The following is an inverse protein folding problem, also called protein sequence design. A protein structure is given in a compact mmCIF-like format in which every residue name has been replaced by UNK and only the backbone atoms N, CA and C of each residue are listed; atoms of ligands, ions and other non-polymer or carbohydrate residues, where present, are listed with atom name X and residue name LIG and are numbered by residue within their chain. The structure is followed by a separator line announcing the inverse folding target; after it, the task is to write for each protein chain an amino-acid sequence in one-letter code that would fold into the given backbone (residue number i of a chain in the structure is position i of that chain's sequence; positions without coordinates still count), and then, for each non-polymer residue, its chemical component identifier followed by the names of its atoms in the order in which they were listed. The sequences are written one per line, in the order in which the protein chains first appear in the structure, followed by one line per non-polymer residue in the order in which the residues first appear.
data_IF_603928099421
#
_entry.id   IF_603928099421
#
_cell.length_a   1.000
_cell.length_b   1.000
_cell.length_c   1.000
_cell.angle_alpha   90.00
_cell.angle_beta   90.00
_cell.angle_gamma   90.00
#
_symmetry.space_group_name_H-M   'P 1'
#
loop_
_entity.id
_entity.type
_entity.pdbx_description
1 polymer ?
#
# COMPACT_ATOMS: atom_id res chain seq x y z
N UNK A 1 -10.19 -64.71 34.20
CA UNK A 1 -10.38 -63.70 32.85
C UNK A 1 -10.04 -62.29 32.89
N UNK A 2 -8.93 -62.22 32.24
CA UNK A 2 -8.62 -60.69 32.45
C UNK A 2 -8.54 -59.94 31.25
N UNK A 3 -9.68 -59.07 31.26
CA UNK A 3 -10.44 -57.74 30.71
C UNK A 3 -9.10 -57.09 30.60
N UNK A 4 -8.98 -57.07 29.32
CA UNK A 4 -7.81 -55.86 28.95
C UNK A 4 -9.06 -54.57 28.26
N UNK A 5 -8.57 -53.53 28.84
CA UNK A 5 -9.07 -52.32 28.16
C UNK A 5 -8.17 -52.05 27.77
N UNK A 6 -8.59 -51.77 26.18
CA UNK A 6 -7.74 -50.77 25.19
C UNK A 6 -8.36 -49.32 25.35
N UNK A 7 -7.35 -48.54 25.82
CA UNK A 7 -7.87 -47.28 25.98
C UNK A 7 -7.20 -46.22 24.03
N UNK A 8 -8.09 -46.47 23.15
CA UNK A 8 -7.81 -45.51 21.99
C UNK A 8 -7.58 -43.75 22.61
N UNK A 9 -6.15 -43.38 22.68
CA UNK A 9 -6.03 -41.91 22.57
C UNK A 9 -6.34 -41.16 21.11
N UNK A 10 -7.38 -41.23 20.75
CA UNK A 10 -7.13 -40.03 19.96
C UNK A 10 -7.04 -39.36 19.96
N UNK A 11 -5.50 -38.84 19.35
CA UNK A 11 -4.53 -37.34 19.05
C UNK A 11 -5.63 -36.78 17.93
N UNK A 12 -6.17 -35.90 18.05
CA UNK A 12 -6.25 -35.10 17.51
C UNK A 12 -5.67 -33.76 17.50
N UNK A 13 -5.13 -34.05 15.88
CA UNK A 13 -4.02 -33.05 15.58
C UNK A 13 -4.62 -31.47 15.33
N UNK A 14 -4.98 -30.57 15.99
CA UNK A 14 -5.69 -29.52 15.57
C UNK A 14 -3.99 -28.76 14.52
N UNK A 15 -4.80 -28.87 13.43
CA UNK A 15 -3.82 -28.24 12.73
C UNK A 15 -4.60 -26.54 12.04
N UNK A 16 -3.82 -25.95 12.89
CA UNK A 16 -4.79 -24.65 12.84
C UNK A 16 -3.60 -23.83 11.70
N UNK A 17 -3.91 -24.19 10.75
CA UNK A 17 -3.48 -23.44 9.33
C UNK A 17 -3.85 -22.33 9.53
N UNK A 18 -2.62 -21.37 9.63
CA UNK A 18 -2.97 -19.86 9.56
C UNK A 18 -2.97 -19.59 7.82
N UNK A 19 -4.64 -19.76 7.79
CA UNK A 19 -4.82 -19.39 6.01
C UNK A 19 -4.08 -18.06 6.01
N UNK A 20 -2.86 -18.03 5.22
CA UNK A 20 -2.48 -17.24 4.23
C UNK A 20 -3.43 -16.48 3.19
N UNK A 21 -4.36 -15.04 3.65
CA UNK A 21 -5.35 -14.84 2.69
C UNK A 21 -4.33 -14.08 1.62
N UNK A 22 -4.38 -14.75 0.27
CA UNK A 22 -3.60 -14.24 -0.73
C UNK A 22 -4.53 -13.28 -0.99
N UNK A 23 -3.96 -12.21 -1.61
CA UNK A 23 -4.93 -10.80 -2.03
C UNK A 23 -5.61 -11.53 -3.26
N UNK A 24 -6.60 -10.97 -3.41
CA UNK A 24 -7.56 -11.10 -4.45
C UNK A 24 -7.02 -10.73 -5.72
N UNK A 25 -6.12 -9.80 -5.93
CA UNK A 25 -5.15 -9.60 -6.86
C UNK A 25 -3.87 -8.82 -6.29
N UNK A 26 -3.09 -9.28 -7.52
CA UNK A 26 -1.76 -8.48 -7.22
C UNK A 26 -1.05 -7.27 -7.71
N UNK A 27 -2.07 -6.46 -8.83
CA UNK A 27 -2.13 -5.45 -9.28
C UNK A 27 -3.11 -5.00 -9.71
N UNK A 28 -3.05 -3.50 -9.98
CA UNK A 28 -4.62 -2.92 -9.88
C UNK A 28 -4.37 -1.48 -10.56
N UNK A 29 -5.36 -0.35 -10.60
CA UNK A 29 -5.31 0.45 -10.33
C UNK A 29 -5.99 1.36 -9.61
N UNK A 30 -6.16 2.08 -8.54
CA UNK A 30 -6.78 2.33 -7.11
C UNK A 30 -6.88 3.94 -7.36
N UNK A 31 -7.70 4.23 -6.33
CA UNK A 31 -8.05 5.80 -5.84
C UNK A 31 -7.36 6.02 -4.13
N UNK A 32 -6.73 6.67 -3.69
CA UNK A 32 -7.30 7.64 -2.12
C UNK A 32 -7.15 8.76 -2.26
N UNK A 33 -7.96 9.48 -1.27
CA UNK A 33 -8.30 10.75 -0.64
C UNK A 33 -7.64 10.86 0.73
N UNK A 34 -7.86 11.92 0.61
CA UNK A 34 -7.63 12.75 2.62
C UNK A 34 -8.99 12.82 3.53
N UNK A 35 -9.96 12.63 2.83
CA UNK A 35 -11.33 12.49 3.19
C UNK A 35 -11.12 12.49 5.04
N UNK A 36 -11.65 12.67 5.86
CA UNK A 36 -11.93 12.11 6.99
C UNK A 36 -13.14 12.13 7.59
N UNK A 37 -13.50 10.96 8.09
CA UNK A 37 -14.65 10.51 8.23
C UNK A 37 -14.79 10.21 9.69
N UNK A 38 -16.44 10.54 10.26
CA UNK A 38 -16.96 10.86 11.53
C UNK A 38 -16.09 11.86 12.35
N UNK A 39 -16.44 12.34 12.46
CA UNK A 39 -16.15 13.91 13.45
C UNK A 39 -15.80 13.35 14.89
N UNK A 40 -16.66 12.74 15.12
CA UNK A 40 -16.46 12.48 16.58
C UNK A 40 -15.24 11.31 17.23
N UNK A 41 -14.96 10.34 15.99
CA UNK A 41 -13.99 9.40 15.92
C UNK A 41 -13.26 9.29 14.86
N UNK A 42 -12.42 10.48 14.49
CA UNK A 42 -12.06 10.26 12.38
C UNK A 42 -11.12 9.40 12.24
N UNK A 43 -11.34 8.91 11.26
CA UNK A 43 -10.61 8.06 10.57
C UNK A 43 -10.22 8.25 9.28
N UNK A 44 -9.36 8.06 8.36
CA UNK A 44 -9.06 8.33 6.64
C UNK A 44 -9.06 6.57 6.33
N UNK A 45 -9.39 6.53 5.04
CA UNK A 45 -9.31 5.20 4.10
C UNK A 45 -8.21 5.37 3.29
N UNK A 46 -7.11 4.54 3.70
CA UNK A 46 -5.93 4.19 2.84
C UNK A 46 -5.88 2.89 2.10
N UNK A 47 -5.09 2.36 1.35
CA UNK A 47 -5.08 1.13 0.53
C UNK A 47 -4.10 0.22 1.88
N UNK A 48 -4.27 -0.89 1.21
CA UNK A 48 -3.43 -1.96 1.77
C UNK A 48 -3.25 -2.69 0.43
N UNK A 49 -1.90 -3.27 -0.21
CA UNK A 49 -1.35 -3.85 -1.10
C UNK A 49 -1.84 -5.13 -0.58
N UNK A 50 -1.93 -6.02 0.46
CA UNK A 50 -1.82 -7.12 0.77
C UNK A 50 -3.50 -7.67 0.35
N UNK A 51 -4.26 -6.75 0.69
CA UNK A 51 -5.60 -6.85 0.60
C UNK A 51 -6.20 -6.46 -0.53
N UNK A 52 -5.46 -5.80 -1.55
CA UNK A 52 -6.21 -5.12 -2.42
C UNK A 52 -6.89 -3.97 -2.64
N UNK A 53 -7.08 -3.63 -1.76
CA UNK A 53 -8.20 -2.51 -1.18
C UNK A 53 -8.40 -1.54 -0.12
N UNK A 54 -9.04 -0.41 -0.39
CA UNK A 54 -9.31 0.47 1.01
C UNK A 54 -9.55 -0.04 2.16
N UNK A 55 -8.95 0.11 3.40
CA UNK A 55 -8.99 -0.34 4.43
C UNK A 55 -9.44 0.95 5.11
N UNK A 56 -9.80 0.83 6.46
CA UNK A 56 -9.60 2.50 7.39
C UNK A 56 -8.62 2.11 8.50
N UNK A 57 -8.21 3.83 8.08
CA UNK A 57 -6.84 3.47 9.14
C UNK A 57 -7.01 2.96 11.00
N UNK A 58 -8.46 2.72 11.34
CA UNK A 58 -8.44 2.25 12.75
C UNK A 58 -8.78 0.23 12.59
N UNK A 59 -8.73 0.26 11.59
CA UNK A 59 -8.72 -1.38 11.12
C UNK A 59 -7.39 -1.98 11.39
N UNK A 60 -7.18 -2.91 12.05
CA UNK A 60 -6.29 -3.92 12.08
C UNK A 60 -6.02 -5.06 10.88
N UNK A 61 -5.07 -5.09 10.46
CA UNK A 61 -3.80 -4.63 10.24
C UNK A 61 -4.59 -3.09 9.48
N UNK A 62 -4.17 -2.12 9.87
CA UNK A 62 -3.87 -0.48 8.94
C UNK A 62 -3.51 -0.78 7.46
N UNK A 63 -3.96 0.34 7.00
CA UNK A 63 -3.41 1.05 5.60
C UNK A 63 -2.21 0.57 5.48
N UNK A 64 -1.21 0.08 4.28
CA UNK A 64 -0.26 0.13 3.87
C UNK A 64 0.76 2.21 3.26
N UNK A 65 -0.91 2.28 2.94
CA UNK A 65 -0.17 3.69 2.36
C UNK A 65 -1.45 4.66 2.72
N UNK A 66 -1.70 5.90 3.15
CA UNK A 66 -2.73 7.02 3.59
C UNK A 66 -2.37 8.32 2.69
N UNK A 67 -3.15 9.29 2.24
CA UNK A 67 -2.43 10.40 1.46
C UNK A 67 -3.20 11.25 2.61
N UNK A 68 -2.04 12.41 2.76
CA UNK A 68 -2.35 13.59 3.00
C UNK A 68 -2.00 15.28 2.45
N UNK A 69 -2.80 16.18 3.00
CA UNK A 69 -2.64 17.31 2.07
C UNK A 69 -1.77 17.92 2.97
N UNK A 70 -0.75 18.67 3.06
CA UNK A 70 0.63 19.23 3.62
C UNK A 70 -0.04 20.88 2.74
N UNK A 71 -1.02 21.23 3.69
CA UNK A 71 -1.85 23.21 3.27
C UNK A 71 -0.49 24.09 4.16
N UNK A 72 0.44 23.98 5.00
CA UNK A 72 1.61 24.81 5.72
C UNK A 72 1.83 25.95 4.38
N UNK A 73 2.20 25.44 3.25
CA UNK A 73 2.47 26.20 2.26
C UNK A 73 1.55 26.28 1.08
N UNK A 74 1.45 27.38 0.06
CA UNK A 74 0.86 27.18 -1.27
C UNK A 74 1.88 27.17 -2.42
N UNK A 75 1.85 26.07 -3.30
CA UNK A 75 0.72 25.51 -3.45
C UNK A 75 0.63 24.41 -2.37
N UNK A 76 -0.37 24.15 -2.00
CA UNK A 76 -0.56 22.83 -1.16
C UNK A 76 -0.25 21.39 -2.03
N UNK A 77 0.66 20.50 -0.80
CA UNK A 77 1.16 19.23 -1.42
C UNK A 77 0.30 17.92 -1.32
N UNK A 78 0.72 16.86 -2.24
CA UNK A 78 0.10 15.99 -1.82
C UNK A 78 0.97 15.21 -1.15
N UNK A 79 0.87 14.24 -0.68
CA UNK A 79 1.74 13.40 0.14
C UNK A 79 1.51 11.93 0.68
N UNK A 80 2.37 10.64 0.56
CA UNK A 80 1.84 9.65 0.44
C UNK A 80 2.63 8.88 1.65
N UNK A 81 1.85 8.72 2.82
CA UNK A 81 2.53 8.76 3.85
C UNK A 81 2.54 7.07 4.63
N UNK A 82 3.74 6.45 5.19
CA UNK A 82 2.83 5.28 5.98
C UNK A 82 2.33 5.03 6.94
N UNK A 83 1.48 4.01 7.53
CA UNK A 83 1.02 3.49 8.90
C UNK A 83 2.37 3.44 10.19
N UNK A 84 3.48 2.53 8.94
CA UNK A 84 4.53 2.35 9.83
C UNK A 84 6.02 3.59 10.65
N UNK A 85 6.62 2.83 11.53
CA UNK A 85 8.08 3.49 11.20
C UNK A 85 9.01 3.97 11.03
N UNK A 86 9.28 2.62 9.97
CA UNK A 86 10.01 2.66 8.70
C UNK A 86 10.27 3.31 7.06
N UNK A 87 11.11 3.62 7.38
CA UNK A 87 11.44 4.70 6.10
C UNK A 87 11.09 3.60 4.55
N UNK A 88 10.31 3.75 3.93
CA UNK A 88 9.29 2.88 2.97
C UNK A 88 9.26 3.45 1.73
N UNK A 89 9.40 4.69 1.55
CA UNK A 89 9.35 5.63 -0.05
C UNK A 89 10.68 5.10 -1.10
N UNK A 90 10.73 4.84 -2.13
CA UNK A 90 11.73 5.42 -2.83
C UNK A 90 11.32 5.48 -4.40
N UNK A 91 11.72 7.10 -4.75
CA UNK A 91 11.23 7.81 -5.64
C UNK A 91 12.56 6.86 -7.00
N UNK A 92 11.73 6.33 -8.36
CA UNK A 92 11.83 6.06 -9.47
C UNK A 92 12.73 6.96 -10.42
N UNK A 93 11.66 8.57 -10.36
CA UNK A 93 11.67 8.89 -10.99
C UNK A 93 10.12 9.90 -11.11
N UNK A 94 10.81 11.34 -12.53
CA UNK A 94 9.40 12.29 -12.42
C UNK A 94 9.77 11.81 -14.44
N UNK A 95 8.91 11.97 -14.66
CA UNK A 95 8.95 11.64 -15.98
C UNK A 95 7.61 12.99 -17.03
N UNK A 96 8.30 13.24 -17.84
CA UNK A 96 7.67 14.33 -18.89
C UNK A 96 6.49 13.99 -19.15
N UNK A 97 5.79 12.83 -19.28
CA UNK A 97 4.44 12.49 -19.87
C UNK A 97 4.16 10.85 -19.21
N UNK A 98 2.66 10.71 -19.51
CA UNK A 98 2.09 9.03 -19.59
C UNK A 98 2.52 7.64 -19.79
N UNK A 99 3.06 8.15 -21.00
CA UNK A 99 3.68 7.24 -21.87
C UNK A 99 5.49 6.56 -21.09
N UNK A 100 6.05 7.44 -21.17
CA UNK A 100 7.29 7.28 -20.57
C UNK A 100 7.58 7.16 -18.73
N UNK A 101 6.23 7.55 -17.79
CA UNK A 101 6.34 7.40 -16.83
C UNK A 101 5.54 5.51 -16.91
N UNK A 102 4.55 5.08 -18.03
CA UNK A 102 4.26 3.83 -18.13
C UNK A 102 5.46 2.87 -18.41
N UNK A 103 6.16 3.32 -19.21
CA UNK A 103 7.45 2.91 -19.91
C UNK A 103 8.11 2.02 -19.01
N UNK A 104 8.85 3.15 -17.85
CA UNK A 104 9.50 2.91 -16.94
C UNK A 104 9.05 2.03 -16.01
N UNK A 105 7.65 2.48 -15.27
CA UNK A 105 6.98 1.29 -14.26
C UNK A 105 6.78 -0.18 -15.30
N UNK A 106 6.34 -0.34 -16.38
CA UNK A 106 6.14 -1.41 -17.14
C UNK A 106 7.73 -2.61 -16.95
N UNK A 107 8.62 -1.71 -17.39
CA UNK A 107 9.73 -2.36 -17.17
C UNK A 107 10.38 -2.52 -15.71
N UNK A 108 10.22 -2.12 -14.73
CA UNK A 108 10.75 -1.70 -13.52
C UNK A 108 10.24 -3.61 -12.67
N UNK A 109 11.17 -4.27 -13.12
CA UNK A 109 11.76 -5.64 -12.38
C UNK A 109 12.31 -6.06 -11.17
N UNK A 110 13.04 -5.12 -10.77
CA UNK A 110 13.72 -5.65 -9.53
C UNK A 110 13.84 -4.27 -8.69
N UNK A 111 13.77 -4.67 -7.45
CA UNK A 111 14.33 -3.58 -6.43
C UNK A 111 15.42 -3.33 -5.86
N UNK A 112 16.21 -2.42 -7.02
CA UNK A 112 17.22 -1.82 -6.20
C UNK A 112 17.67 -1.58 -4.34
N UNK A 113 19.24 -1.65 -4.65
CA UNK A 113 18.64 -0.84 -2.80
C UNK A 113 19.11 0.08 -2.19
N UNK A 114 17.93 0.75 -2.50
CA UNK A 114 17.57 2.46 -2.64
C UNK A 114 17.66 2.77 -1.55
N UNK A 115 17.58 4.08 -1.27
CA UNK A 115 17.56 4.85 0.02
C UNK A 115 16.09 4.79 0.30
N UNK A 116 15.62 5.01 0.97
CA UNK A 116 14.30 4.69 1.80
C UNK A 116 14.18 6.27 2.18
N UNK A 117 12.88 6.66 1.42
CA UNK A 117 12.33 7.82 2.82
C UNK A 117 11.35 7.59 3.37
N UNK A 118 10.60 8.16 4.24
CA UNK A 118 9.65 7.91 5.68
C UNK A 118 7.96 8.85 4.59
N UNK A 119 8.71 9.22 3.62
CA UNK A 119 6.81 9.78 2.82
C UNK A 119 7.51 10.04 1.65
N UNK A 120 6.11 9.57 0.23
CA UNK A 120 6.67 10.63 -0.92
C UNK A 120 6.18 11.58 -0.80
N UNK A 121 6.93 12.44 -1.34
CA UNK A 121 6.47 14.42 -1.32
C UNK A 121 7.15 14.86 -1.74
N UNK A 122 6.84 15.51 -2.50
CA UNK A 122 5.19 15.51 -3.12
C UNK A 122 4.98 14.54 -4.25
N UNK A 123 3.69 14.01 -4.25
CA UNK A 123 3.45 13.28 -5.06
C UNK A 123 2.67 13.88 -6.81
N UNK A 124 3.43 13.83 -7.47
CA UNK A 124 2.95 14.51 -8.75
C UNK A 124 2.19 13.21 -9.81
N UNK A 125 1.54 14.12 -11.17
CA UNK A 125 1.53 12.93 -12.12
C UNK A 125 2.10 12.41 -12.78
N UNK A 126 2.92 11.13 -13.11
CA UNK A 126 3.75 10.34 -13.89
C UNK A 126 5.08 10.54 -12.95
N UNK A 127 4.80 10.41 -11.49
CA UNK A 127 5.87 9.91 -11.04
C UNK A 127 5.95 8.31 -10.83
N UNK A 128 6.90 7.62 -10.54
CA UNK A 128 7.02 6.21 -10.67
C UNK A 128 8.05 6.06 -9.10
N UNK A 129 7.42 4.95 -8.04
CA UNK A 129 7.78 4.77 -7.26
C UNK A 129 8.04 3.32 -6.56
N UNK A 130 9.07 3.12 -5.63
CA UNK A 130 8.82 1.72 -4.93
C UNK A 130 8.35 2.04 -3.59
N UNK A 131 7.41 1.17 -3.48
CA UNK A 131 7.00 0.77 -1.50
C UNK A 131 7.17 0.00 -1.11
N UNK A 132 7.88 0.14 0.36
CA UNK A 132 8.09 -1.31 0.92
C UNK A 132 6.67 -1.44 2.32
N UNK A 133 6.81 -2.34 2.47
CA UNK A 133 5.42 -2.62 3.53
C UNK A 133 6.59 -3.33 4.81
N UNK A 134 6.05 -2.80 5.99
CA UNK A 134 6.20 -3.24 7.26
C UNK A 134 7.10 -4.55 7.59
N UNK A 135 6.31 -5.47 6.54
CA UNK A 135 6.65 -7.18 6.45
C UNK A 135 7.95 -6.92 4.94
N UNK A 136 8.35 -6.10 4.89
CA UNK A 136 9.37 -6.04 3.76
C UNK A 136 9.02 -6.49 2.54
N UNK A 137 7.90 -6.61 2.36
CA UNK A 137 7.33 -6.75 0.89
C UNK A 137 7.52 -5.03 0.16
N UNK A 138 7.37 -5.66 -1.13
CA UNK A 138 7.37 -4.58 -2.01
C UNK A 138 6.06 -3.98 -2.71
N UNK A 139 5.46 -3.09 -2.93
CA UNK A 139 4.72 -2.23 -4.44
C UNK A 139 5.95 -1.56 -5.45
N UNK A 140 5.43 -1.52 -6.84
CA UNK A 140 5.61 -0.57 -7.54
C UNK A 140 4.68 0.11 -7.69
N UNK A 141 4.58 1.19 -7.66
CA UNK A 141 3.93 2.19 -7.81
C UNK A 141 3.42 3.50 -9.16
N UNK A 142 2.78 3.92 -9.76
CA UNK A 142 2.94 5.00 -10.40
C UNK A 142 1.36 5.60 -10.33
N UNK A 143 2.05 7.03 -10.32
CA UNK A 143 1.13 7.84 -10.18
C UNK A 143 0.02 8.31 -11.37
N UNK A 144 -1.19 8.03 -11.34
CA UNK A 144 -1.70 8.26 -12.83
C UNK A 144 -2.73 9.93 -12.81
N UNK A 145 -2.41 10.53 -11.77
CA UNK A 145 -3.40 11.32 -11.58
C UNK A 145 -3.73 12.05 -9.84
N UNK A 146 -3.70 13.15 -9.97
CA UNK A 146 -3.55 13.49 -8.75
C UNK A 146 -5.03 15.08 -8.81
N UNK A 147 -5.22 15.03 -7.95
CA UNK A 147 -6.01 16.20 -7.53
C UNK A 147 -5.81 16.81 -6.20
N UNK A 148 -5.72 18.82 -5.96
CA UNK A 148 -5.16 18.98 -4.83
C UNK A 148 -5.75 20.28 -5.07
N UNK A 149 -6.97 20.37 -4.38
CA UNK A 149 -8.20 21.89 -4.24
C UNK A 149 -8.53 21.88 -2.80
N UNK A 150 -9.35 23.25 -2.63
CA UNK A 150 -9.80 23.69 -1.53
C UNK A 150 -11.29 23.48 -2.06
N UNK A 151 -11.80 22.33 -1.19
CA UNK A 151 -13.38 22.02 -0.60
C UNK A 151 -13.94 23.38 0.25
N UNK A 152 -14.78 23.97 0.23
CA UNK A 152 -15.33 24.88 1.13
C UNK A 152 -14.00 25.52 2.14
N UNK A 153 -12.86 25.94 1.68
CA UNK A 153 -11.87 26.46 2.47
C UNK A 153 -10.95 25.28 3.12
N UNK A 154 -11.64 23.92 2.73
CA UNK A 154 -10.91 22.71 3.69
C UNK A 154 -9.50 22.17 2.32
N UNK A 155 -8.74 21.87 2.22
CA UNK A 155 -7.49 21.46 1.97
C UNK A 155 -8.03 19.73 1.27
N UNK A 156 -8.00 19.45 0.27
CA UNK A 156 -8.94 18.00 -0.46
C UNK A 156 -7.85 17.75 -1.78
N UNK A 157 -7.37 16.48 -1.39
CA UNK A 157 -6.53 15.35 -2.64
C UNK A 157 -7.30 14.55 -2.27
N UNK A 158 -6.70 14.26 -3.90
CA UNK A 158 -7.23 13.07 -4.19
C UNK A 158 -5.90 12.22 -5.01
N UNK A 159 -5.64 10.91 -5.15
CA UNK A 159 -4.40 10.60 -5.95
C UNK A 159 -5.03 8.80 -6.41
N UNK A 160 -5.05 9.48 -8.14
CA UNK A 160 -5.23 7.62 -8.56
C UNK A 160 -4.43 7.32 -8.77
N UNK A 161 -3.71 6.02 -8.19
CA UNK A 161 -2.12 5.33 -8.87
C UNK A 161 -2.56 4.24 -9.37
N UNK A 162 -1.58 3.45 -10.06
CA UNK A 162 -1.28 1.88 -10.93
C UNK A 162 -0.09 1.44 -9.88
N UNK A 163 -0.40 0.34 -9.31
CA UNK A 163 0.80 -0.74 -8.58
C UNK A 163 0.28 -2.45 -9.12
N UNK A 164 1.41 -2.81 -8.88
CA UNK A 164 2.46 -4.02 -8.74
C UNK A 164 2.70 -4.33 -7.44
N UNK A 165 1.97 -5.63 -6.66
CA UNK A 165 2.91 -5.61 -4.97
C UNK A 165 2.83 -7.21 -5.71
N UNK A 166 4.57 -7.33 -4.97
CA UNK A 166 5.30 -8.49 -4.49
C UNK A 166 4.78 -8.92 -3.24
N UNK A 167 3.76 -10.13 -2.94
CA UNK A 167 3.36 -10.55 -2.15
C UNK A 167 4.51 -11.42 -1.21
N UNK A 168 5.24 -12.69 -2.11
CA UNK A 168 6.33 -13.03 -1.46
C UNK A 168 7.41 -12.54 -0.79
N UNK A 169 7.79 -11.42 -0.93
CA UNK A 169 8.80 -10.87 -0.49
C UNK A 169 10.23 -10.73 -0.92
N UNK A 170 10.22 -11.25 -2.03
CA UNK A 170 11.27 -10.99 -3.25
C UNK A 170 11.31 -9.61 -3.46
N UNK A 171 12.47 -9.51 -3.83
CA UNK A 171 13.31 -8.30 -4.81
C UNK A 171 12.61 -7.87 -5.99
N UNK A 172 11.71 -8.93 -6.59
CA UNK A 172 11.15 -9.21 -8.34
C UNK A 172 9.68 -9.11 -8.40
N UNK A 173 9.43 -7.98 -9.37
CA UNK A 173 7.87 -8.04 -9.40
C UNK A 173 7.61 -9.39 -10.37
N UNK A 174 6.83 -9.42 -10.59
CA UNK A 174 5.63 -10.56 -11.12
C UNK A 174 5.71 -9.62 -12.52
N UNK A 175 6.21 -10.61 -13.59
CA UNK A 175 5.98 -10.29 -15.08
C UNK A 175 4.61 -10.66 -15.48
N UNK A 176 3.97 -9.79 -16.15
CA UNK A 176 2.28 -9.21 -16.30
C UNK A 176 2.33 -10.24 -18.04
#
# INVERSE_FOLDING_TARGET
MKRLLFILLFLVSVLTGCTKVEPTRTSGVDKIDNIIYQPNDPFVYGFSFSAAKLVSSKTNPKPDITLYVNADNLPHRLTLQVSSLKPSFFKVGDFADEASAKTTFDNLKTVAVPQWTDMADPILENQVWIFRTGNDRYAKIRIVSTVNELRQLIPFGDCTFQWVFQSDGSSTFPVK
#
